data_IF_371247662211
#
_entry.id   IF_371247662211
#
_cell.length_a   1.000
_cell.length_b   1.000
_cell.length_c   1.000
_cell.angle_alpha   90.00
_cell.angle_beta   90.00
_cell.angle_gamma   90.00
#
_symmetry.space_group_name_H-M   'P 1'
#
loop_
_entity.id
_entity.type
_entity.pdbx_description
1 polymer ?
#
# COMPACT_ATOMS: atom_id res chain seq x y z
N UNK A 1 10.61 -6.75 20.55
CA UNK A 1 9.76 -6.74 20.02
C UNK A 1 10.04 -6.29 18.36
N UNK A 2 9.71 -6.85 17.32
CA UNK A 2 9.73 -6.46 15.89
C UNK A 2 8.27 -5.99 15.86
N UNK A 3 8.46 -4.72 15.12
CA UNK A 3 6.95 -4.36 14.16
C UNK A 3 6.79 -5.78 13.51
N UNK A 4 4.97 -5.67 13.62
CA UNK A 4 4.63 -6.33 12.26
C UNK A 4 4.20 -6.13 11.22
N UNK A 5 3.53 -4.92 10.98
CA UNK A 5 2.90 -4.15 10.41
C UNK A 5 3.49 -3.47 9.60
N UNK A 6 4.48 -2.79 9.68
CA UNK A 6 5.27 -1.91 8.86
C UNK A 6 6.72 -2.37 8.99
N UNK A 7 7.34 -2.14 8.23
CA UNK A 7 8.97 -2.22 8.63
C UNK A 7 9.77 -2.25 6.92
N UNK A 8 10.66 -1.65 6.98
CA UNK A 8 11.51 -2.02 5.70
C UNK A 8 12.04 -3.78 5.79
N UNK A 9 11.49 -4.15 4.29
CA UNK A 9 11.74 -4.98 3.49
C UNK A 9 12.22 -5.59 2.28
N UNK A 10 13.19 -5.94 2.12
CA UNK A 10 13.87 -5.84 0.68
C UNK A 10 13.09 -6.79 -0.32
N UNK A 11 12.77 -6.09 -1.34
CA UNK A 11 11.98 -6.53 -2.22
C UNK A 11 12.75 -7.55 -3.13
N UNK A 12 12.10 -8.48 -3.75
CA UNK A 12 13.02 -9.73 -4.79
C UNK A 12 13.98 -8.61 -5.47
N UNK A 13 15.13 -9.33 -5.72
CA UNK A 13 15.97 -8.51 -6.44
C UNK A 13 15.81 -7.53 -7.82
N UNK A 14 14.77 -8.32 -8.85
CA UNK A 14 14.04 -7.52 -9.83
C UNK A 14 13.40 -6.37 -9.47
N UNK A 15 12.51 -6.93 -8.63
CA UNK A 15 12.04 -5.22 -8.57
C UNK A 15 12.81 -4.55 -7.66
N UNK A 16 13.54 -3.50 -8.41
CA UNK A 16 14.41 -2.28 -8.31
C UNK A 16 13.43 -1.18 -8.34
N UNK A 17 12.67 -0.83 -8.87
CA UNK A 17 12.15 0.48 -8.92
C UNK A 17 10.41 0.14 -8.39
N UNK A 18 9.91 1.44 -7.43
CA UNK A 18 8.75 1.56 -7.22
C UNK A 18 7.86 1.21 -7.94
N UNK A 19 7.75 1.45 -9.59
CA UNK A 19 6.71 0.99 -10.26
C UNK A 19 6.63 -0.62 -10.48
N UNK A 20 7.54 -1.31 -10.67
CA UNK A 20 7.79 -2.56 -10.47
C UNK A 20 7.26 -3.15 -9.49
N UNK A 21 7.28 -2.98 -8.45
CA UNK A 21 6.83 -3.26 -6.87
C UNK A 21 5.03 -2.83 -7.08
N UNK A 22 4.94 -1.88 -7.14
CA UNK A 22 3.32 -1.63 -7.49
C UNK A 22 2.24 -2.63 -8.74
N UNK A 23 3.14 -2.83 -9.69
CA UNK A 23 2.52 -3.57 -10.65
C UNK A 23 2.52 -5.20 -10.09
N UNK A 24 3.87 -5.92 -9.45
CA UNK A 24 3.67 -6.98 -8.71
C UNK A 24 3.14 -7.56 -7.81
N UNK A 25 2.52 -6.09 -6.63
CA UNK A 25 1.50 -6.52 -5.65
C UNK A 25 0.32 -6.04 -6.04
N UNK A 26 -0.27 -5.54 -7.06
CA UNK A 26 -1.44 -5.90 -7.29
C UNK A 26 -1.72 -7.13 -8.48
N UNK A 27 -0.95 -7.68 -8.77
CA UNK A 27 -0.92 -8.73 -9.57
C UNK A 27 -1.11 -9.83 -8.14
N UNK A 28 -1.08 -9.53 -6.87
CA UNK A 28 -1.68 -10.09 -5.51
C UNK A 28 -3.16 -10.54 -6.11
N UNK A 29 -3.84 -11.38 -6.00
CA UNK A 29 -5.47 -11.44 -5.77
C UNK A 29 -5.99 -10.49 -4.57
N UNK A 30 -7.09 -10.09 -5.02
CA UNK A 30 -8.17 -8.88 -4.23
C UNK A 30 -9.12 -9.64 -3.91
N UNK A 31 -9.21 -9.81 -2.29
CA UNK A 31 -10.45 -10.58 -1.68
C UNK A 31 -10.98 -9.98 -0.51
N UNK A 32 -12.04 -9.92 -0.42
CA UNK A 32 -12.78 -8.99 0.69
C UNK A 32 -12.56 -10.20 2.02
N UNK A 33 -12.14 -9.33 2.91
CA UNK A 33 -12.46 -10.37 4.43
C UNK A 33 -13.51 -11.02 4.68
N UNK A 34 -14.63 -10.51 4.32
CA UNK A 34 -15.90 -11.19 4.13
C UNK A 34 -16.07 -13.05 3.99
N UNK A 35 -15.13 -12.77 2.43
CA UNK A 35 -14.98 -14.36 1.64
C UNK A 35 -14.01 -15.02 2.58
N UNK A 36 -12.64 -14.62 3.29
CA UNK A 36 -11.45 -14.76 3.76
C UNK A 36 -11.44 -15.43 4.60
N UNK A 37 -12.24 -14.81 5.87
CA UNK A 37 -12.35 -14.36 7.33
C UNK A 37 -13.55 -14.85 7.97
N UNK A 38 -14.89 -15.71 7.37
CA UNK A 38 -15.95 -16.02 8.22
C UNK A 38 -16.36 -14.54 9.09
N UNK A 39 -16.89 -13.92 8.91
CA UNK A 39 -18.00 -13.25 9.61
C UNK A 39 -16.73 -11.94 10.00
N UNK A 40 -15.43 -11.85 10.33
CA UNK A 40 -14.39 -10.39 10.18
C UNK A 40 -14.91 -9.28 9.19
N UNK A 41 -15.20 -8.55 9.35
CA UNK A 41 -15.42 -6.89 8.53
C UNK A 41 -14.24 -6.46 8.08
N UNK A 42 -12.79 -6.26 8.94
CA UNK A 42 -11.66 -5.77 8.73
C UNK A 42 -10.46 -6.00 9.33
N UNK A 43 -10.10 -6.68 8.92
CA UNK A 43 -8.65 -7.43 8.97
C UNK A 43 -7.38 -7.10 8.52
N UNK A 44 -6.59 -6.41 9.25
CA UNK A 44 -5.39 -6.32 8.82
C UNK A 44 -4.48 -7.34 9.01
N UNK A 45 -4.20 -8.15 7.84
CA UNK A 45 -3.21 -8.99 7.69
C UNK A 45 -1.91 -8.63 7.78
N UNK A 46 -0.77 -9.22 8.19
CA UNK A 46 0.39 -8.95 9.02
C UNK A 46 0.98 -9.20 7.06
N UNK A 47 1.93 -8.66 6.22
CA UNK A 47 2.66 -8.56 5.42
C UNK A 47 3.14 -10.28 4.87
N UNK A 48 3.53 -10.44 5.74
CA UNK A 48 4.15 -12.36 5.99
C UNK A 48 2.87 -13.23 5.68
N UNK A 49 1.70 -12.65 6.36
CA UNK A 49 0.53 -13.51 5.81
C UNK A 49 -0.33 -13.25 4.52
N UNK A 50 0.01 -11.85 4.47
CA UNK A 50 -0.84 -11.71 3.25
C UNK A 50 -0.08 -12.65 1.86
N UNK A 51 1.54 -12.08 2.12
CA UNK A 51 2.24 -13.31 0.99
C UNK A 51 1.73 -14.77 1.01
N UNK A 52 1.52 -15.93 2.25
CA UNK A 52 1.53 -16.66 2.18
C UNK A 52 -0.18 -17.02 1.95
N UNK A 53 -1.34 -15.97 2.38
CA UNK A 53 -2.50 -16.28 1.97
C UNK A 53 -2.63 -16.35 -0.06
N UNK A 54 -1.75 -15.19 -0.37
CA UNK A 54 -1.60 -14.92 -1.61
C UNK A 54 -3.44 -13.88 -2.50
N UNK A 55 -4.17 -13.79 -1.48
CA UNK A 55 -5.18 -12.74 -1.72
C UNK A 55 -5.11 -12.25 0.06
N UNK A 56 -5.94 -10.82 -0.70
CA UNK A 56 -6.69 -9.70 0.85
C UNK A 56 -6.83 -8.80 -0.08
N UNK A 57 -7.54 -7.53 0.93
CA UNK A 57 -7.91 -6.12 0.39
C UNK A 57 -6.85 -5.08 0.04
N UNK A 58 -7.48 -3.95 0.39
CA UNK A 58 -6.87 -2.85 0.13
C UNK A 58 -5.37 -2.34 1.17
N UNK A 59 -5.81 -2.74 2.45
CA UNK A 59 -5.35 -2.69 3.46
C UNK A 59 -3.34 -3.67 3.70
N UNK A 60 -4.46 -4.56 3.06
CA UNK A 60 -3.44 -5.60 2.95
C UNK A 60 -2.31 -5.60 1.71
N UNK A 61 -2.72 -4.57 0.62
CA UNK A 61 -1.79 -4.85 -0.46
C UNK A 61 -0.77 -3.41 -0.44
N UNK A 62 -1.54 -2.21 0.71
CA UNK A 62 -1.05 -1.09 1.01
C UNK A 62 -0.09 -1.35 1.98
N UNK A 63 -0.18 -2.17 2.82
CA UNK A 63 0.89 -2.97 3.81
C UNK A 63 2.62 -3.18 3.03
N UNK A 64 1.89 -4.40 2.34
CA UNK A 64 3.44 -4.81 1.51
C UNK A 64 3.59 -4.03 0.76
N UNK A 65 3.11 -3.07 0.38
CA UNK A 65 3.71 -2.45 -1.05
C UNK A 65 4.43 -1.06 0.13
N UNK A 66 4.05 -0.97 1.04
CA UNK A 66 4.65 0.53 2.05
C UNK A 66 6.21 -0.39 2.43
N UNK A 67 5.80 -1.56 2.87
CA UNK A 67 7.21 -2.39 3.23
C UNK A 67 8.24 -2.58 2.74
N UNK A 68 7.63 -2.66 1.31
CA UNK A 68 8.71 -2.86 -0.01
C UNK A 68 9.62 -1.32 -0.48
N UNK A 69 8.56 -0.55 -0.27
CA UNK A 69 9.16 0.89 -0.85
C UNK A 69 10.10 1.37 0.23
N UNK A 70 9.86 1.10 2.01
CA UNK A 70 10.82 1.33 2.93
C UNK A 70 12.29 0.26 2.76
N UNK A 71 12.22 -1.03 2.08
CA UNK A 71 12.96 -1.40 2.18
C UNK A 71 13.99 -0.74 0.80
N UNK A 72 13.18 -0.34 -0.48
CA UNK A 72 14.35 0.39 -1.37
C UNK A 72 14.84 1.54 -0.96
N UNK A 73 14.11 2.35 0.24
CA UNK A 73 14.97 3.59 0.85
C UNK A 73 14.09 4.45 0.64
N UNK A 74 12.94 4.52 0.11
CA UNK A 74 11.98 5.43 0.03
C UNK A 74 11.16 5.70 0.71
N UNK A 75 10.82 7.17 1.51
CA UNK A 75 9.98 7.91 2.38
C UNK A 75 8.55 7.54 1.90
N UNK A 76 8.19 6.40 2.69
CA UNK A 76 6.75 6.20 2.92
C UNK A 76 5.95 5.70 4.14
N UNK A 77 4.81 6.12 4.06
CA UNK A 77 3.64 6.44 4.26
C UNK A 77 2.23 5.24 3.74
N UNK A 78 1.70 4.56 4.79
CA UNK A 78 0.15 3.80 4.65
C UNK A 78 -0.59 4.97 4.80
N UNK A 79 -1.57 5.73 3.71
CA UNK A 79 -2.45 6.82 4.17
C UNK A 79 -3.77 5.72 4.36
N UNK A 80 -4.55 6.03 5.28
CA UNK A 80 -6.00 5.42 5.12
C UNK A 80 -6.93 6.77 4.86
N UNK A 81 -8.17 6.62 4.41
CA UNK A 81 -9.05 7.95 3.74
C UNK A 81 -10.38 7.01 3.60
N UNK A 82 -11.05 7.87 2.57
CA UNK A 82 -12.44 7.11 1.70
C UNK A 82 -11.83 7.69 0.68
N UNK A 83 -12.95 7.13 0.14
CA UNK A 83 -13.17 7.13 -1.81
C UNK A 83 -14.33 7.33 -1.76
N UNK A 84 -14.77 8.70 -2.82
CA UNK A 84 -16.14 9.02 -3.47
C UNK A 84 -16.18 8.22 -4.38
N UNK A 85 -17.11 7.15 -4.35
CA UNK A 85 -17.14 6.10 -5.63
C UNK A 85 -18.55 7.18 -6.30
N UNK A 86 -18.99 8.31 -6.43
CA UNK A 86 -20.47 8.32 -7.07
C UNK A 86 -21.52 7.95 -6.86
N UNK A 87 -21.22 7.08 -5.50
CA UNK A 87 -22.28 7.14 -4.14
C UNK A 87 -22.20 7.55 -3.39
N UNK A 88 -23.82 7.87 -2.70
CA UNK A 88 -23.70 8.50 -1.14
C UNK A 88 -23.25 7.72 -0.31
N UNK A 89 -22.36 6.79 -0.13
CA UNK A 89 -21.54 6.09 0.57
C UNK A 89 -20.42 6.08 0.26
N UNK A 90 -19.50 7.04 1.25
CA UNK A 90 -17.57 6.73 1.14
C UNK A 90 -17.96 5.36 1.37
N UNK A 91 -16.68 4.95 0.74
CA UNK A 91 -16.22 3.68 1.22
C UNK A 91 -14.49 3.85 2.16
N UNK A 92 -14.35 3.38 3.40
CA UNK A 92 -12.62 2.87 3.41
C UNK A 92 -11.66 3.06 2.41
N UNK A 93 -10.88 3.79 2.05
CA UNK A 93 -9.65 2.99 1.23
C UNK A 93 -8.43 3.48 1.79
N UNK A 94 -7.38 2.95 1.15
CA UNK A 94 -6.23 3.08 1.84
C UNK A 94 -4.98 3.20 0.86
N UNK A 95 -3.83 3.94 0.87
CA UNK A 95 -3.25 4.40 -0.37
C UNK A 95 -1.36 4.27 0.61
N UNK A 96 -0.77 3.96 -0.97
CA UNK A 96 0.46 4.48 -0.26
C UNK A 96 1.14 5.62 -0.81
N UNK A 97 1.61 6.51 0.21
CA UNK A 97 2.46 8.03 0.00
C UNK A 97 3.75 7.74 -0.39
N UNK A 98 4.33 8.40 -0.78
CA UNK A 98 5.70 8.66 -0.93
C UNK A 98 6.07 10.08 -0.77
N UNK A 99 6.89 10.55 -0.27
CA UNK A 99 7.03 12.00 -0.18
C UNK A 99 8.68 11.77 -1.46
N UNK A 100 8.73 12.62 -1.90
CA UNK A 100 9.89 13.26 -3.16
C UNK A 100 10.69 13.92 -2.88
N UNK A 101 11.75 14.56 -3.36
CA UNK A 101 12.84 15.28 -2.70
C UNK A 101 12.60 16.71 -2.95
N UNK A 102 11.50 16.74 -3.90
CA UNK A 102 11.00 18.23 -4.87
C UNK A 102 9.90 18.82 -4.27
N UNK A 103 9.53 18.13 -2.84
CA UNK A 103 8.36 18.57 -2.27
C UNK A 103 6.88 18.18 -2.86
N UNK A 104 6.87 17.17 -3.83
CA UNK A 104 5.86 16.63 -4.08
C UNK A 104 5.34 15.52 -3.29
N UNK A 105 4.35 14.85 -3.71
CA UNK A 105 4.26 13.45 -3.10
C UNK A 105 3.21 12.83 -4.10
N UNK A 106 3.46 11.08 -4.03
CA UNK A 106 2.80 10.18 -4.80
C UNK A 106 2.16 9.70 -4.12
N UNK A 107 0.58 9.74 -4.40
CA UNK A 107 -0.21 9.00 -3.73
C UNK A 107 -0.14 7.43 -4.50
N UNK A 108 0.12 6.21 -4.21
CA UNK A 108 -0.03 4.98 -4.93
C UNK A 108 -1.34 4.31 -4.69
N UNK A 109 -1.62 3.86 -6.09
CA UNK A 109 -3.43 2.96 -5.75
C UNK A 109 -2.70 1.69 -6.10
N UNK A 110 -2.59 0.72 -4.87
CA UNK A 110 -2.98 -0.85 -4.84
C UNK A 110 -3.44 -1.14 -5.88
N UNK A 111 -4.43 -1.45 -6.02
CA UNK A 111 -5.60 -1.31 -7.05
C UNK A 111 -5.36 -1.59 -8.44
N UNK A 112 -4.51 -0.35 -8.83
CA UNK A 112 -4.10 -0.21 -10.28
C UNK A 112 -2.47 -0.16 -10.52
N UNK A 113 -1.97 -0.21 -9.61
CA UNK A 113 -0.45 -0.14 -9.70
C UNK A 113 -0.23 0.99 -9.93
N UNK A 114 -0.83 2.28 -9.90
CA UNK A 114 -0.41 3.28 -10.50
C UNK A 114 -0.34 4.86 -9.57
N UNK A 115 0.48 5.91 -10.17
CA UNK A 115 0.04 6.80 -8.15
C UNK A 115 -0.42 8.09 -9.33
N UNK A 116 -0.52 9.46 -8.38
CA UNK A 116 -1.38 10.04 -8.92
C UNK A 116 0.08 11.48 -8.16
N UNK A 117 0.27 12.17 -8.53
CA UNK A 117 1.35 13.16 -8.21
C UNK A 117 0.81 14.33 -8.19
N UNK A 118 0.95 14.72 -6.34
CA UNK A 118 0.90 16.14 -5.78
C UNK A 118 1.58 17.25 -5.65
N UNK A 119 1.76 18.00 -6.56
CA UNK A 119 2.67 19.09 -6.37
C UNK A 119 3.03 20.00 -4.87
N UNK A 120 3.51 20.35 -4.34
CA UNK A 120 3.39 20.96 -3.14
C UNK A 120 3.15 20.79 -1.78
N UNK A 121 3.42 19.33 -1.60
CA UNK A 121 2.16 18.81 -0.73
C UNK A 121 3.01 18.61 0.77
N UNK A 122 4.38 18.75 0.58
CA UNK A 122 5.39 18.53 1.69
C UNK A 122 6.73 20.14 1.69
N UNK A 123 7.03 20.08 2.82
CA UNK A 123 8.37 21.36 2.85
C UNK A 123 9.35 20.69 2.22
N UNK A 124 9.80 19.52 2.04
CA UNK A 124 10.89 19.51 1.19
C UNK A 124 11.95 19.08 2.46
N UNK A 125 12.55 17.82 1.48
CA UNK A 125 13.74 17.52 3.33
C UNK A 125 13.71 17.02 4.82
N UNK A 126 14.29 15.97 4.74
CA UNK A 126 13.85 15.21 6.14
C UNK A 126 15.36 15.16 6.78
#
# INVERSE_FOLDING_TARGET
>A
FLPEYIRPCLPPTEMDTPTKIARMVRCITWADDSESFSARQEVWQSPHFFIALRKGDFEDHALLMCNLFLGLGLDAYVCVGQQQNGSAQQKRHVWVLTREVDGSVRMWETSRGSYIELPQRWAGVR
#
